data_IF_220441123756
#
_entry.id   IF_220441123756
#
_cell.length_a   1.000
_cell.length_b   1.000
_cell.length_c   1.000
_cell.angle_alpha   90.00
_cell.angle_beta   90.00
_cell.angle_gamma   90.00
#
_symmetry.space_group_name_H-M   'P 1'
#
loop_
_entity.id
_entity.type
_entity.pdbx_description
1 polymer ?
#
# COMPACT_ATOMS: atom_id res chain seq x y z
N UNK A 1 22.25 -81.62 -96.98
CA UNK A 1 22.22 -82.77 -96.05
C UNK A 1 20.55 -82.90 -95.98
N UNK A 2 20.51 -84.63 -96.40
CA UNK A 2 20.26 -85.66 -96.11
C UNK A 2 19.04 -85.90 -96.68
N UNK A 3 17.83 -86.09 -97.38
CA UNK A 3 18.30 -87.13 -98.21
C UNK A 3 16.72 -88.44 -97.93
N UNK A 4 16.48 -89.32 -98.95
CA UNK A 4 15.91 -90.66 -98.70
C UNK A 4 14.40 -90.52 -98.97
N UNK A 5 13.39 -90.61 -100.15
CA UNK A 5 12.50 -91.18 -100.95
C UNK A 5 13.49 -92.89 -100.90
N UNK A 6 12.59 -93.99 -100.80
CA UNK A 6 12.42 -95.02 -101.67
C UNK A 6 10.96 -95.42 -101.47
N UNK A 7 10.17 -96.09 -102.65
CA UNK A 7 9.88 -96.20 -104.40
C UNK A 7 9.18 -97.38 -103.77
N UNK A 8 8.58 -97.90 -105.56
CA UNK A 8 7.45 -98.57 -105.94
C UNK A 8 7.80 -100.21 -106.25
N UNK A 9 6.79 -101.05 -105.77
CA UNK A 9 6.69 -102.24 -107.04
C UNK A 9 5.80 -102.97 -107.31
N UNK A 10 5.40 -103.51 -108.30
CA UNK A 10 4.37 -103.93 -109.38
C UNK A 10 4.38 -105.16 -109.52
N UNK A 11 3.80 -106.49 -109.49
CA UNK A 11 4.18 -107.86 -109.93
C UNK A 11 2.61 -108.22 -110.09
N UNK A 12 2.14 -109.00 -111.29
CA UNK A 12 0.87 -109.74 -111.60
C UNK A 12 0.95 -111.18 -111.73
N UNK A 13 -0.33 -112.10 -112.09
CA UNK A 13 -0.30 -112.99 -112.30
C UNK A 13 -0.38 -114.11 -111.09
N UNK A 14 -1.05 -115.06 -111.35
CA UNK A 14 -2.10 -115.53 -112.92
C UNK A 14 -2.65 -117.03 -111.93
N UNK A 15 -4.02 -117.34 -112.30
CA UNK A 15 -4.74 -118.76 -111.94
C UNK A 15 -4.64 -119.38 -110.67
N UNK A 16 -5.97 -120.01 -110.38
CA UNK A 16 -5.97 -121.29 -109.39
C UNK A 16 -7.05 -121.38 -109.25
N UNK A 17 -8.00 -122.18 -109.75
CA UNK A 17 -9.46 -123.18 -109.44
C UNK A 17 -9.41 -124.06 -108.76
N UNK A 18 -9.78 -124.05 -107.41
CA UNK A 18 -9.88 -125.40 -106.33
C UNK A 18 -10.98 -125.03 -106.05
N UNK A 19 -12.34 -126.32 -106.08
CA UNK A 19 -12.99 -126.21 -105.39
C UNK A 19 -12.77 -126.25 -103.95
N UNK A 20 -13.55 -125.73 -103.28
CA UNK A 20 -13.52 -125.94 -101.54
C UNK A 20 -15.20 -125.58 -101.21
N UNK A 21 -15.33 -126.66 -99.67
CA UNK A 21 -16.77 -126.85 -99.69
C UNK A 21 -18.06 -125.42 -99.07
N UNK A 22 -18.80 -125.96 -99.79
CA UNK A 22 -19.81 -124.55 -99.37
C UNK A 22 -19.91 -123.95 -98.00
N UNK A 23 -19.44 -124.94 -96.85
CA UNK A 23 -19.53 -124.28 -95.64
C UNK A 23 -18.31 -123.24 -95.22
N UNK A 24 -17.34 -123.37 -95.99
CA UNK A 24 -16.25 -122.21 -95.98
C UNK A 24 -16.68 -120.91 -96.51
N UNK A 25 -17.59 -120.88 -97.55
CA UNK A 25 -17.74 -119.58 -98.31
C UNK A 25 -18.70 -118.95 -97.57
N UNK A 26 -19.36 -119.46 -96.87
CA UNK A 26 -20.58 -118.75 -95.71
C UNK A 26 -19.89 -118.00 -94.85
N UNK A 27 -19.03 -118.92 -94.26
CA UNK A 27 -17.71 -118.31 -92.90
C UNK A 27 -17.24 -117.07 -93.45
N UNK A 28 -16.46 -116.96 -94.84
CA UNK A 28 -15.64 -116.22 -95.18
C UNK A 28 -16.59 -114.68 -95.35
N UNK A 29 -18.10 -115.17 -95.98
CA UNK A 29 -19.02 -113.85 -96.35
C UNK A 29 -19.11 -113.23 -94.72
N UNK A 30 -19.58 -114.09 -93.86
CA UNK A 30 -20.10 -113.87 -92.78
C UNK A 30 -18.95 -112.96 -91.94
N UNK A 31 -17.43 -113.44 -92.30
CA UNK A 31 -15.98 -112.91 -91.59
C UNK A 31 -16.27 -111.36 -92.05
N UNK A 32 -15.75 -112.00 -94.00
CA UNK A 32 -15.86 -110.56 -94.34
C UNK A 32 -17.06 -109.25 -94.14
N UNK A 33 -17.94 -109.43 -93.44
CA UNK A 33 -19.69 -108.60 -93.41
C UNK A 33 -19.05 -108.36 -92.15
N UNK A 34 -18.47 -109.22 -90.57
CA UNK A 34 -18.03 -108.53 -89.54
C UNK A 34 -17.21 -107.60 -89.76
N UNK A 35 -15.54 -107.93 -90.51
CA UNK A 35 -14.49 -107.02 -90.93
C UNK A 35 -14.82 -105.43 -91.22
N UNK A 36 -15.82 -105.75 -92.14
CA UNK A 36 -16.54 -104.69 -92.75
C UNK A 36 -17.96 -103.84 -91.97
N UNK A 37 -18.68 -104.32 -90.59
CA UNK A 37 -18.68 -103.56 -89.81
C UNK A 37 -17.90 -103.21 -88.65
N UNK A 38 -17.21 -103.66 -88.46
CA UNK A 38 -16.17 -103.71 -86.99
C UNK A 38 -15.27 -102.31 -88.09
N UNK A 39 -15.02 -102.50 -89.74
CA UNK A 39 -13.97 -101.64 -90.06
C UNK A 39 -15.14 -100.26 -90.31
N UNK A 40 -15.91 -100.51 -90.38
CA UNK A 40 -17.22 -99.05 -90.47
C UNK A 40 -17.74 -99.04 -89.02
N UNK A 41 -17.51 -99.70 -87.93
CA UNK A 41 -17.48 -99.27 -86.34
C UNK A 41 -16.64 -98.58 -86.09
N UNK A 42 -15.06 -99.53 -86.96
CA UNK A 42 -13.85 -98.27 -86.56
C UNK A 42 -13.85 -97.14 -87.36
N UNK A 43 -14.43 -96.90 -88.40
CA UNK A 43 -14.04 -95.75 -89.22
C UNK A 43 -15.25 -95.02 -88.45
N UNK A 44 -16.48 -95.42 -87.65
CA UNK A 44 -17.44 -94.48 -87.28
C UNK A 44 -16.86 -93.78 -85.77
N UNK A 45 -16.63 -95.22 -84.90
CA UNK A 45 -15.71 -94.81 -83.96
C UNK A 45 -14.58 -93.69 -83.90
N UNK A 46 -13.48 -93.94 -85.00
CA UNK A 46 -12.79 -92.58 -85.37
C UNK A 46 -13.20 -91.52 -85.43
N UNK A 47 -14.55 -90.81 -86.60
CA UNK A 47 -15.08 -90.43 -86.68
C UNK A 47 -15.63 -89.36 -85.80
N UNK A 48 -16.38 -90.11 -84.53
CA UNK A 48 -16.89 -89.77 -83.39
C UNK A 48 -16.08 -89.13 -82.39
N UNK A 49 -15.00 -89.62 -82.47
CA UNK A 49 -13.42 -89.37 -81.22
C UNK A 49 -13.04 -88.15 -82.11
N UNK A 50 -12.74 -88.29 -83.51
CA UNK A 50 -12.63 -87.10 -83.87
C UNK A 50 -13.67 -85.84 -83.76
N UNK A 51 -14.84 -86.05 -83.67
CA UNK A 51 -15.63 -84.89 -83.19
C UNK A 51 -15.93 -84.22 -82.02
N UNK A 52 -15.67 -85.20 -81.22
CA UNK A 52 -15.67 -85.28 -79.68
C UNK A 52 -13.99 -84.40 -79.13
N UNK A 53 -13.26 -84.44 -80.16
CA UNK A 53 -11.51 -84.18 -79.87
C UNK A 53 -12.01 -82.51 -80.48
N UNK A 54 -12.53 -82.17 -81.64
CA UNK A 54 -12.96 -80.69 -82.80
C UNK A 54 -13.67 -79.87 -81.45
N UNK A 55 -15.15 -80.72 -80.69
CA UNK A 55 -15.97 -79.71 -79.73
C UNK A 55 -15.28 -79.68 -78.72
N UNK A 56 -14.16 -80.09 -78.21
CA UNK A 56 -13.65 -80.12 -77.05
C UNK A 56 -12.52 -78.87 -77.35
N UNK A 57 -11.39 -79.09 -78.42
CA UNK A 57 -10.63 -77.98 -78.98
C UNK A 57 -11.65 -76.26 -79.14
N UNK A 58 -12.71 -76.73 -79.81
CA UNK A 58 -13.47 -75.60 -79.74
C UNK A 58 -14.08 -75.16 -78.26
N UNK A 59 -14.67 -75.54 -77.56
CA UNK A 59 -14.80 -75.33 -76.29
C UNK A 59 -13.73 -74.98 -75.39
N UNK A 60 -12.21 -75.48 -75.50
CA UNK A 60 -11.32 -74.71 -74.92
C UNK A 60 -11.03 -73.38 -75.52
N UNK A 61 -10.97 -73.45 -76.91
CA UNK A 61 -10.75 -71.95 -77.96
C UNK A 61 -11.66 -70.68 -77.35
N UNK A 62 -13.22 -71.36 -77.28
CA UNK A 62 -14.00 -70.61 -76.51
C UNK A 62 -13.78 -70.30 -75.06
N UNK A 63 -13.69 -70.94 -74.57
CA UNK A 63 -13.15 -70.68 -73.00
C UNK A 63 -11.44 -69.70 -72.82
N UNK A 64 -10.69 -70.16 -73.83
CA UNK A 64 -9.81 -69.36 -73.79
C UNK A 64 -9.80 -67.98 -74.43
N UNK A 65 -10.48 -67.67 -75.24
CA UNK A 65 -11.08 -66.79 -75.42
C UNK A 65 -11.87 -65.61 -74.82
N UNK A 66 -12.94 -66.18 -74.19
CA UNK A 66 -13.60 -65.72 -73.22
C UNK A 66 -12.47 -65.16 -71.73
N UNK A 67 -11.70 -66.28 -71.48
CA UNK A 67 -10.89 -65.57 -70.48
C UNK A 67 -10.00 -64.50 -70.88
N UNK A 68 -9.21 -64.77 -72.32
CA UNK A 68 -8.49 -63.42 -72.48
C UNK A 68 -9.45 -61.77 -72.65
N UNK A 69 -10.77 -61.98 -73.15
CA UNK A 69 -11.38 -61.14 -73.05
C UNK A 69 -11.83 -60.31 -71.56
N UNK A 70 -11.64 -61.04 -70.52
CA UNK A 70 -12.04 -61.40 -69.36
C UNK A 70 -10.75 -60.11 -68.35
N UNK A 71 -9.61 -61.05 -68.85
CA UNK A 71 -8.27 -60.45 -68.24
C UNK A 71 -7.69 -59.16 -69.31
N UNK A 72 -8.53 -58.73 -70.38
CA UNK A 72 -8.51 -57.61 -71.07
C UNK A 72 -8.86 -56.82 -70.34
N UNK A 73 -10.62 -56.79 -70.03
CA UNK A 73 -11.37 -56.06 -69.35
C UNK A 73 -10.63 -55.72 -68.19
N UNK A 74 -10.63 -56.79 -67.27
CA UNK A 74 -9.64 -56.54 -65.66
C UNK A 74 -8.37 -55.52 -65.71
N UNK A 75 -7.82 -56.17 -66.59
CA UNK A 75 -6.09 -54.88 -67.28
C UNK A 75 -6.45 -53.89 -67.14
N UNK A 76 -7.29 -53.53 -68.24
CA UNK A 76 -8.00 -52.25 -68.16
C UNK A 76 -8.78 -51.29 -67.03
N UNK A 77 -9.50 -52.20 -66.40
CA UNK A 77 -9.41 -51.43 -65.13
C UNK A 77 -8.93 -51.23 -64.16
N UNK A 78 -8.37 -52.28 -63.85
CA UNK A 78 -7.04 -51.77 -63.42
C UNK A 78 -5.98 -50.78 -63.59
N UNK A 79 -5.47 -50.44 -64.81
CA UNK A 79 -5.34 -49.79 -65.45
C UNK A 79 -5.60 -47.99 -65.49
N UNK A 80 -7.27 -47.99 -65.36
CA UNK A 80 -7.69 -46.78 -65.25
C UNK A 80 -7.58 -46.28 -63.67
N UNK A 81 -7.32 -47.34 -62.90
CA UNK A 81 -7.62 -47.04 -61.41
C UNK A 81 -6.31 -46.43 -60.78
N UNK A 82 -5.55 -47.41 -61.49
CA UNK A 82 -3.85 -46.51 -60.97
C UNK A 82 -3.84 -45.65 -61.98
N UNK A 83 -4.04 -45.16 -63.13
CA UNK A 83 -4.07 -43.67 -63.43
C UNK A 83 -4.51 -43.02 -62.60
N UNK A 84 -6.19 -42.91 -62.31
CA UNK A 84 -6.88 -42.34 -61.25
C UNK A 84 -6.37 -42.08 -59.63
N UNK A 85 -5.49 -43.13 -59.55
CA UNK A 85 -4.71 -42.82 -58.17
C UNK A 85 -3.85 -42.58 -58.04
N UNK A 86 -2.98 -42.52 -59.38
CA UNK A 86 -1.54 -41.62 -59.68
C UNK A 86 -2.06 -39.96 -59.64
N UNK A 87 -3.11 -39.26 -60.20
CA UNK A 87 -3.86 -37.93 -60.66
C UNK A 87 -3.56 -37.10 -59.38
N UNK A 88 -4.66 -38.64 -58.65
CA UNK A 88 -4.82 -38.18 -57.03
C UNK A 88 -4.37 -38.18 -56.09
N UNK A 89 -2.93 -38.70 -56.11
CA UNK A 89 -1.66 -38.07 -56.04
C UNK A 89 -0.98 -37.10 -55.77
N UNK A 90 -0.79 -37.10 -57.06
CA UNK A 90 -0.17 -35.72 -57.57
C UNK A 90 -1.13 -34.25 -57.00
N UNK A 91 -2.23 -34.61 -56.97
CA UNK A 91 -3.17 -33.38 -56.91
C UNK A 91 -3.46 -33.11 -54.73
N UNK A 92 -3.21 -33.78 -54.54
CA UNK A 92 -2.79 -34.20 -53.08
C UNK A 92 -1.34 -33.62 -52.85
N UNK A 93 -0.34 -33.70 -53.51
CA UNK A 93 1.12 -33.44 -53.31
C UNK A 93 0.75 -31.58 -53.52
N UNK A 94 0.50 -31.77 -54.90
CA UNK A 94 0.54 -29.69 -54.89
C UNK A 94 -0.46 -29.44 -53.84
N UNK A 95 -1.85 -29.89 -53.44
CA UNK A 95 -2.63 -29.20 -52.34
C UNK A 95 -1.85 -29.42 -51.27
N UNK A 96 -0.83 -30.15 -50.68
CA UNK A 96 0.19 -29.95 -49.06
C UNK A 96 0.79 -29.15 -49.63
N UNK A 97 1.83 -28.91 -50.60
CA UNK A 97 2.54 -27.70 -51.01
C UNK A 97 2.21 -26.46 -50.53
N UNK A 98 0.57 -26.06 -50.88
CA UNK A 98 0.57 -24.99 -51.05
C UNK A 98 -0.20 -24.16 -49.30
N UNK A 99 -0.71 -25.61 -48.83
CA UNK A 99 -1.10 -25.15 -47.78
C UNK A 99 0.20 -25.05 -46.58
N UNK A 100 1.36 -25.86 -46.93
CA UNK A 100 2.36 -25.89 -46.02
C UNK A 100 3.07 -24.37 -46.26
N UNK A 101 2.70 -23.97 -47.49
CA UNK A 101 3.55 -22.52 -47.79
C UNK A 101 2.47 -21.40 -47.00
N UNK A 102 1.42 -21.73 -47.42
CA UNK A 102 0.20 -20.87 -47.03
C UNK A 102 0.20 -20.80 -45.06
N UNK A 103 0.56 -22.01 -44.71
CA UNK A 103 0.96 -22.14 -43.21
C UNK A 103 1.30 -21.31 -42.62
N UNK A 104 3.27 -21.44 -43.35
CA UNK A 104 4.29 -20.94 -42.94
C UNK A 104 4.12 -19.45 -43.45
N UNK A 105 3.34 -18.56 -43.97
CA UNK A 105 3.08 -17.51 -44.21
C UNK A 105 1.87 -17.01 -43.10
N UNK A 106 0.77 -17.55 -42.90
CA UNK A 106 0.90 -17.03 -41.08
C UNK A 106 1.18 -17.03 -40.22
N UNK A 107 1.99 -18.10 -40.36
CA UNK A 107 3.28 -18.23 -38.86
C UNK A 107 3.90 -16.87 -39.12
N UNK A 108 4.87 -16.71 -40.09
CA UNK A 108 5.72 -15.28 -40.17
C UNK A 108 4.98 -14.30 -39.90
N UNK A 109 3.74 -14.23 -40.17
CA UNK A 109 3.07 -13.06 -39.56
C UNK A 109 2.59 -12.84 -38.26
N UNK A 110 1.87 -13.91 -37.77
CA UNK A 110 2.12 -14.01 -36.63
C UNK A 110 3.52 -13.80 -35.96
N UNK A 111 4.28 -14.00 -36.10
CA UNK A 111 5.69 -13.99 -35.36
C UNK A 111 5.98 -12.62 -35.50
N UNK A 112 5.93 -11.59 -36.51
CA UNK A 112 6.00 -10.21 -36.93
C UNK A 112 5.44 -9.59 -36.12
N UNK A 113 3.93 -9.69 -35.95
CA UNK A 113 2.94 -9.25 -35.06
C UNK A 113 3.00 -9.27 -33.53
N UNK A 114 3.71 -10.37 -33.32
CA UNK A 114 4.01 -10.59 -31.91
C UNK A 114 5.05 -9.87 -31.63
N UNK A 115 6.16 -10.27 -32.11
CA UNK A 115 7.02 -9.21 -32.28
C UNK A 115 6.89 -7.93 -31.76
N UNK A 116 6.17 -6.93 -32.86
CA UNK A 116 6.30 -5.50 -32.64
C UNK A 116 4.91 -5.38 -31.59
N UNK A 117 4.23 -6.31 -31.21
CA UNK A 117 3.78 -5.70 -30.26
C UNK A 117 4.18 -5.91 -28.43
N UNK A 118 5.42 -7.12 -28.84
CA UNK A 118 6.15 -6.90 -27.48
C UNK A 118 6.87 -5.89 -27.18
N UNK A 119 7.62 -5.31 -28.42
CA UNK A 119 8.40 -4.35 -28.69
C UNK A 119 7.47 -2.74 -28.22
N UNK A 120 6.40 -2.66 -28.75
CA UNK A 120 5.54 -1.49 -28.08
C UNK A 120 4.85 -1.85 -26.64
N UNK A 121 4.66 -2.95 -26.16
CA UNK A 121 4.77 -3.04 -24.62
C UNK A 121 5.70 -2.62 -23.97
N UNK A 122 6.53 -3.33 -24.52
CA UNK A 122 8.06 -2.93 -23.52
C UNK A 122 8.38 -1.42 -23.60
N UNK A 123 8.01 -0.48 -24.88
CA UNK A 123 8.60 0.66 -24.70
C UNK A 123 7.27 1.76 -24.03
N UNK A 124 6.10 0.95 -24.07
CA UNK A 124 5.34 1.89 -23.19
C UNK A 124 5.18 1.61 -21.58
N UNK A 125 5.73 0.55 -21.08
CA UNK A 125 6.26 0.19 -20.01
C UNK A 125 7.28 1.12 -19.25
N UNK A 126 8.50 1.22 -20.34
CA UNK A 126 9.77 2.36 -20.11
C UNK A 126 9.07 4.07 -20.18
N UNK A 127 8.21 3.83 -20.95
CA UNK A 127 7.70 5.59 -20.82
C UNK A 127 6.78 5.65 -19.49
N UNK A 128 6.32 4.76 -19.04
CA UNK A 128 4.93 4.70 -17.82
C UNK A 128 5.94 4.99 -16.60
N UNK A 129 7.12 4.03 -16.28
CA UNK A 129 8.37 3.63 -15.44
C UNK A 129 8.57 5.07 -15.31
N UNK A 130 9.09 5.57 -16.32
CA UNK A 130 9.44 6.92 -16.26
C UNK A 130 8.85 8.44 -15.97
N UNK A 131 7.57 8.27 -16.30
CA UNK A 131 6.55 9.12 -15.76
C UNK A 131 6.17 8.76 -14.77
N UNK A 132 5.94 7.84 -13.88
CA UNK A 132 5.94 7.68 -12.56
C UNK A 132 7.35 7.88 -11.72
N UNK A 133 8.55 7.57 -12.27
CA UNK A 133 9.53 8.31 -11.52
C UNK A 133 9.43 9.74 -11.27
N UNK A 134 9.29 10.40 -12.16
CA UNK A 134 9.24 11.90 -12.38
C UNK A 134 8.04 12.38 -11.25
N UNK A 135 7.08 11.76 -11.12
CA UNK A 135 6.35 12.42 -10.52
C UNK A 135 6.17 12.02 -9.31
N UNK A 136 7.15 11.20 -8.82
CA UNK A 136 7.33 10.69 -7.33
C UNK A 136 8.36 11.74 -6.84
N UNK A 137 9.42 12.03 -8.31
CA UNK A 137 10.51 12.69 -7.48
C UNK A 137 9.88 14.44 -7.32
N UNK A 138 9.15 14.62 -8.23
CA UNK A 138 8.58 16.20 -8.20
C UNK A 138 7.54 16.00 -6.92
N UNK A 139 6.88 15.30 -6.58
CA UNK A 139 6.08 15.20 -5.72
C UNK A 139 6.90 14.97 -3.89
N UNK A 140 8.22 14.11 -3.98
CA UNK A 140 9.07 14.29 -3.31
C UNK A 140 9.90 15.88 -2.83
N UNK A 141 10.06 16.65 -4.13
CA UNK A 141 10.82 17.60 -4.12
C UNK A 141 10.06 19.04 -3.21
N UNK A 142 8.19 18.45 -3.19
CA UNK A 142 7.28 19.44 -3.31
C UNK A 142 7.04 19.34 -1.95
N UNK A 143 7.29 18.20 -1.65
CA UNK A 143 7.00 17.96 0.09
C UNK A 143 8.28 18.19 1.36
N UNK A 144 9.45 18.04 0.62
CA UNK A 144 10.71 18.16 1.29
C UNK A 144 10.73 19.76 1.44
N UNK A 145 10.35 20.83 0.48
CA UNK A 145 10.55 22.17 0.26
C UNK A 145 9.41 22.58 1.15
N UNK A 146 8.04 22.28 1.40
CA UNK A 146 7.20 22.12 2.35
C UNK A 146 7.58 21.63 4.04
N UNK A 147 8.16 21.15 4.09
CA UNK A 147 8.91 20.70 5.51
C UNK A 147 9.57 21.71 5.97
N UNK A 148 10.52 22.11 4.92
CA UNK A 148 11.62 23.05 5.38
C UNK A 148 11.16 24.44 5.44
N UNK A 149 10.26 24.97 5.06
CA UNK A 149 9.33 25.77 4.83
C UNK A 149 8.60 26.20 6.55
N UNK A 150 7.93 24.93 6.66
CA UNK A 150 7.43 25.23 8.34
C UNK A 150 8.30 24.81 9.35
N UNK A 151 9.63 23.73 9.29
CA UNK A 151 10.70 24.49 10.24
C UNK A 151 10.87 25.61 10.25
N UNK A 152 11.20 26.27 9.41
CA UNK A 152 11.72 27.25 9.25
C UNK A 152 10.71 28.22 10.15
N UNK A 153 9.55 28.81 9.61
CA UNK A 153 8.31 29.44 10.12
C UNK A 153 8.34 29.09 11.73
N UNK A 154 8.61 27.61 12.07
CA UNK A 154 8.11 27.51 13.30
C UNK A 154 9.16 27.51 14.19
N UNK A 155 10.55 27.94 14.25
CA UNK A 155 12.01 28.09 14.72
C UNK A 155 11.00 29.90 14.48
N UNK A 156 11.02 30.64 13.81
CA UNK A 156 10.72 31.92 14.10
C UNK A 156 9.63 32.29 14.71
N UNK A 157 8.77 31.66 14.63
CA UNK A 157 7.68 31.99 15.52
C UNK A 157 7.71 31.81 17.15
N UNK A 158 8.71 30.61 17.28
CA UNK A 158 9.09 30.46 18.83
C UNK A 158 10.32 31.25 19.40
N UNK A 159 10.89 31.72 18.31
CA UNK A 159 12.19 32.82 18.87
C UNK A 159 11.10 34.12 19.07
N UNK A 160 10.35 34.66 18.07
CA UNK A 160 9.74 36.11 18.27
C UNK A 160 8.75 35.83 19.81
N UNK A 161 7.77 34.39 20.15
CA UNK A 161 7.07 34.67 21.61
C UNK A 161 8.16 34.28 22.12
N UNK A 162 9.86 33.83 22.44
CA UNK A 162 10.55 34.34 23.19
C UNK A 162 11.04 35.84 23.32
N UNK A 163 10.95 36.29 22.66
CA UNK A 163 11.48 37.43 22.42
C UNK A 163 10.47 38.74 23.31
N UNK A 164 9.29 38.40 23.14
CA UNK A 164 8.10 39.15 23.47
C UNK A 164 7.77 38.82 24.57
N UNK A 165 7.74 37.61 25.56
CA UNK A 165 7.45 37.10 26.39
C UNK A 165 9.00 37.74 27.38
N UNK A 166 10.15 37.35 27.13
CA UNK A 166 11.19 38.20 27.84
C UNK A 166 11.55 39.56 27.70
N UNK A 167 10.76 40.23 26.84
CA UNK A 167 10.44 42.17 26.77
C UNK A 167 9.57 41.88 27.86
N UNK A 168 8.09 41.39 28.07
CA UNK A 168 7.08 41.79 29.12
C UNK A 168 7.91 41.62 30.53
N UNK A 169 8.55 40.24 30.94
CA UNK A 169 9.21 39.86 32.31
C UNK A 169 10.12 40.94 32.55
N UNK A 170 11.07 41.66 31.43
CA UNK A 170 12.41 42.80 31.62
C UNK A 170 11.12 44.21 31.74
N UNK A 171 10.20 44.23 31.04
CA UNK A 171 8.97 45.43 31.30
C UNK A 171 8.52 45.34 33.14
N UNK A 172 8.06 44.07 33.26
CA UNK A 172 7.75 43.98 34.74
C UNK A 172 8.53 44.16 36.03
N UNK A 173 9.67 43.48 35.28
CA UNK A 173 10.51 43.60 36.52
C UNK A 173 11.36 44.98 36.96
N UNK A 174 10.98 45.83 35.89
CA UNK A 174 11.56 47.33 36.14
C UNK A 174 10.58 47.79 36.77
N UNK A 175 9.09 47.59 36.47
CA UNK A 175 7.73 48.56 37.38
C UNK A 175 8.05 47.66 38.69
N UNK A 176 8.14 46.71 38.27
CA UNK A 176 8.80 45.90 40.36
C UNK A 176 9.52 46.94 41.68
N UNK A 177 10.37 47.31 40.44
CA UNK A 177 12.04 47.96 41.12
C UNK A 177 11.41 49.29 41.20
N UNK A 178 10.88 49.71 39.89
CA UNK A 178 10.00 51.38 40.79
C UNK A 178 9.11 51.42 41.72
N UNK A 179 8.23 50.37 41.80
CA UNK A 179 7.23 50.49 43.28
C UNK A 179 8.60 50.14 44.41
N UNK A 180 9.38 49.36 44.13
CA UNK A 180 9.40 49.02 45.34
C UNK A 180 10.44 50.19 45.95
N UNK A 181 11.23 50.74 45.26
CA UNK A 181 11.66 52.12 45.38
C UNK A 181 10.86 53.19 46.22
N UNK A 182 10.14 53.40 45.07
CA UNK A 182 8.56 54.78 45.78
C UNK A 182 8.37 53.60 46.76
N UNK A 183 8.06 52.48 47.39
CA UNK A 183 7.71 52.40 48.63
C UNK A 183 8.74 52.42 49.62
N UNK A 184 10.00 52.62 48.84
CA UNK A 184 10.98 52.73 50.06
C UNK A 184 11.35 54.53 50.92
N UNK A 185 11.00 54.91 49.61
CA UNK A 185 11.18 56.76 49.94
C UNK A 185 9.83 57.17 50.29
N UNK A 186 8.65 56.85 50.20
CA UNK A 186 7.04 56.82 51.15
C UNK A 186 7.93 56.92 52.59
N UNK A 187 8.17 55.68 52.83
CA UNK A 187 8.13 54.80 53.96
C UNK A 187 9.54 55.45 54.81
N UNK A 188 10.32 56.19 54.27
CA UNK A 188 11.35 56.91 54.95
C UNK A 188 11.14 58.04 55.61
N UNK A 189 10.08 58.59 54.02
CA UNK A 189 9.32 59.65 54.64
C UNK A 189 8.23 59.91 55.95
N UNK A 190 7.54 58.89 56.28
CA UNK A 190 6.56 58.34 56.89
C UNK A 190 7.53 58.28 58.31
N UNK A 191 8.48 57.32 58.38
CA UNK A 191 9.38 57.54 59.72
C UNK A 191 10.00 59.21 59.94
N UNK A 192 10.63 59.69 59.28
CA UNK A 192 10.63 61.13 59.40
C UNK A 192 10.19 61.98 59.98
N UNK A 193 8.72 61.63 59.58
CA UNK A 193 7.95 62.90 59.83
C UNK A 193 7.27 62.23 61.27
N UNK A 194 7.35 60.84 61.58
CA UNK A 194 6.56 60.58 62.80
C UNK A 194 7.85 60.58 63.87
N UNK A 195 8.93 60.51 63.49
CA UNK A 195 10.00 60.66 64.69
C UNK A 195 10.01 62.02 65.35
N UNK A 196 10.00 63.06 64.03
CA UNK A 196 9.67 64.65 64.42
C UNK A 196 8.38 64.64 65.41
N UNK A 197 7.47 64.25 64.76
CA UNK A 197 5.86 64.26 66.02
C UNK A 197 6.02 63.74 67.05
N UNK A 198 6.88 62.54 67.38
CA UNK A 198 6.81 61.70 68.36
C UNK A 198 8.11 62.73 69.23
N UNK A 199 9.21 63.72 68.83
CA UNK A 199 9.55 64.70 69.33
C UNK A 199 9.09 65.40 69.89
N UNK A 200 8.45 66.40 69.39
CA UNK A 200 7.65 67.29 69.47
C UNK A 200 6.85 67.06 70.88
N UNK A 201 5.89 65.77 71.01
CA UNK A 201 5.10 65.77 71.73
C UNK A 201 6.27 65.13 73.03
N UNK A 202 7.27 64.83 72.92
CA UNK A 202 8.04 64.49 74.18
C UNK A 202 8.47 65.72 74.85
N UNK A 203 8.90 66.57 73.82
CA UNK A 203 9.55 67.95 74.38
C UNK A 203 7.94 68.84 75.22
N UNK A 204 7.18 68.64 74.31
CA UNK A 204 5.94 68.99 75.03
C UNK A 204 5.27 68.87 76.28
N UNK A 205 5.57 67.19 76.68
CA UNK A 205 5.34 66.45 77.49
C UNK A 205 6.36 67.05 79.14
N UNK A 206 7.48 67.29 78.77
CA UNK A 206 9.02 67.79 79.66
C UNK A 206 8.42 69.09 80.00
N UNK A 207 7.59 70.24 79.10
CA UNK A 207 7.84 71.34 79.16
C UNK A 207 6.76 70.92 80.46
N UNK A 208 5.14 70.46 80.33
CA UNK A 208 4.45 70.66 81.06
C UNK A 208 4.88 70.22 82.57
N UNK A 209 5.59 69.03 82.34
CA UNK A 209 6.09 68.64 83.97
C UNK A 209 7.08 69.64 84.14
N UNK A 210 7.92 70.47 84.12
CA UNK A 210 8.79 71.84 84.14
C UNK A 210 7.64 72.83 84.84
N UNK A 211 6.39 72.83 83.89
CA UNK A 211 5.95 74.26 84.40
C UNK A 211 4.93 73.59 85.19
N UNK A 212 4.61 72.51 85.54
CA UNK A 212 4.01 71.95 87.08
C UNK A 212 4.46 72.39 87.87
N UNK A 213 5.82 71.62 88.10
CA UNK A 213 6.54 72.20 89.32
C UNK A 213 7.10 73.13 89.54
N UNK A 214 7.10 74.22 88.40
CA UNK A 214 7.34 75.55 88.93
C UNK A 214 6.10 76.12 89.90
N UNK A 215 5.15 75.68 89.35
CA UNK A 215 3.73 75.48 89.73
C UNK A 215 3.11 75.85 91.04
N UNK A 216 4.19 74.37 90.74
CA UNK A 216 3.44 73.82 92.69
C UNK A 216 4.40 74.06 93.66
N UNK A 217 5.26 74.51 92.84
CA UNK A 217 6.44 75.15 94.20
C UNK A 217 6.16 76.94 94.37
N UNK A 218 5.72 77.41 93.50
CA UNK A 218 5.21 79.11 93.77
C UNK A 218 3.72 78.62 94.70
N UNK A 219 3.00 77.81 94.12
CA UNK A 219 1.70 77.71 95.52
C UNK A 219 2.31 77.33 97.03
N UNK A 220 3.41 76.64 96.82
CA UNK A 220 3.39 76.10 97.97
C UNK A 220 4.47 77.05 99.11
N UNK A 221 5.95 78.30 97.79
CA UNK A 221 5.76 79.37 98.63
C UNK A 221 4.78 80.09 99.23
N UNK A 222 4.04 80.17 98.23
CA UNK A 222 2.77 81.44 98.67
C UNK A 222 1.95 81.01 99.92
N UNK A 223 1.23 79.68 100.11
CA UNK A 223 1.08 79.01 101.21
C UNK A 223 1.78 79.43 102.47
N UNK A 224 3.60 79.06 101.91
CA UNK A 224 4.06 79.57 102.90
C UNK A 224 4.24 80.48 103.97
N UNK A 225 3.81 81.75 102.60
CA UNK A 225 3.94 83.28 103.62
C UNK A 225 2.96 83.75 104.12
N UNK A 226 1.93 83.26 103.51
CA UNK A 226 0.34 83.47 103.89
C UNK A 226 0.42 82.67 105.66
N UNK A 227 0.99 81.68 105.49
CA UNK A 227 1.10 81.05 107.21
C UNK A 227 1.99 81.81 108.07
N UNK A 228 3.10 82.32 107.39
CA UNK A 228 3.91 83.34 108.37
C UNK A 228 3.19 84.54 108.68
N UNK A 229 2.57 85.17 107.46
CA UNK A 229 1.82 86.60 107.80
C UNK A 229 0.56 86.33 108.73
N UNK A 230 0.22 84.79 109.04
CA UNK A 230 -1.07 84.56 110.04
C UNK A 230 -0.46 84.46 111.28
N UNK A 231 0.84 83.64 111.24
CA UNK A 231 1.42 83.76 112.51
C UNK A 231 1.94 84.86 112.91
N UNK A 232 2.17 85.89 111.93
CA UNK A 232 2.56 86.66 112.54
C UNK A 232 1.68 88.23 113.20
N UNK A 233 0.33 87.73 112.61
CA UNK A 233 -0.70 88.68 112.92
C UNK A 233 -1.28 88.10 114.31
N UNK A 234 -1.47 86.81 114.67
CA UNK A 234 -1.89 86.32 115.47
C UNK A 234 -0.82 86.68 117.15
N UNK A 235 0.43 86.66 116.32
CA UNK A 235 1.21 87.30 117.61
C UNK A 235 1.51 88.62 118.28
N UNK A 236 1.15 89.96 116.34
CA UNK A 236 0.66 91.33 117.09
C UNK A 236 -0.56 91.18 117.41
N UNK A 237 -1.37 90.46 117.28
CA UNK A 237 -2.93 90.79 118.45
C UNK A 237 -2.40 90.01 119.34
N UNK A 238 -1.95 88.88 119.73
CA UNK A 238 -1.25 88.54 120.97
C UNK A 238 -0.32 90.25 121.88
N UNK A 239 0.59 90.77 120.90
CA UNK A 239 1.21 91.81 121.66
C UNK A 239 0.16 93.26 121.90
N UNK A 240 -0.72 93.50 121.24
CA UNK A 240 -1.34 94.72 121.04
C UNK A 240 -2.50 94.02 122.48
N UNK A 241 -3.35 93.02 122.46
CA UNK A 241 -3.86 92.09 123.92
C UNK A 241 -3.12 92.68 125.22
N UNK A 242 -2.19 92.01 125.25
CA UNK A 242 -0.93 92.44 126.45
C UNK A 242 -1.07 93.65 126.78
N UNK A 243 -0.92 94.70 125.61
CA UNK A 243 -0.12 96.22 125.82
C UNK A 243 -1.55 96.95 126.18
N UNK A 244 -2.91 96.28 126.10
CA UNK A 244 -3.78 96.82 126.34
C UNK A 244 -4.66 96.45 127.69
N UNK A 245 -4.05 95.44 127.93
CA UNK A 245 -4.49 94.57 129.46
C UNK A 245 -3.65 95.23 130.40
N UNK A 246 -2.03 95.53 130.44
CA UNK A 246 -1.09 96.68 131.07
C UNK A 246 -2.03 97.78 130.54
N UNK A 247 -2.68 98.47 129.66
CA UNK A 247 -3.39 99.72 129.60
C UNK A 247 -4.25 99.83 130.80
N UNK A 248 -5.42 98.81 130.48
CA UNK A 248 -6.14 98.43 131.29
C UNK A 248 -5.98 98.62 132.98
N UNK A 249 -4.97 97.67 133.25
CA UNK A 249 -4.23 97.47 135.00
C UNK A 249 -3.58 98.73 135.20
N UNK A 250 -3.02 99.72 134.72
CA UNK A 250 -2.33 100.76 134.51
C UNK A 250 -3.66 102.33 135.12
N UNK A 251 -4.10 102.12 134.04
CA UNK A 251 -5.66 102.61 134.46
C UNK A 251 -6.64 102.12 135.79
N UNK A 252 -6.61 101.09 135.90
CA UNK A 252 -6.81 100.29 137.49
C UNK A 252 -6.17 100.72 138.52
N UNK A 253 -4.78 100.86 138.33
CA UNK A 253 -3.91 101.14 139.39
C UNK A 253 -4.00 103.02 139.80
N UNK A 254 -4.57 103.49 138.44
CA UNK A 254 -4.63 104.90 138.31
C UNK A 254 -5.93 105.33 139.36
N UNK A 255 -6.45 104.66 139.25
CA UNK A 255 -8.40 104.97 139.73
C UNK A 255 -8.00 104.11 140.79
N UNK A 256 -7.51 103.06 141.43
CA UNK A 256 -7.35 102.71 142.97
C UNK A 256 -6.80 103.51 143.82
N UNK A 257 -5.45 104.63 143.24
CA UNK A 257 -4.52 105.62 143.68
C UNK A 257 -5.67 106.53 143.68
N UNK A 258 -6.08 106.98 142.73
CA UNK A 258 -7.21 108.35 142.90
C UNK A 258 -8.30 107.95 143.96
N UNK A 259 -8.58 106.57 143.83
CA UNK A 259 -9.95 106.40 145.41
C UNK A 259 -9.28 106.09 146.76
N UNK A 260 -7.79 105.81 146.77
CA UNK A 260 -7.32 106.04 148.13
C UNK A 260 -6.72 107.29 148.21
N UNK A 261 -6.37 107.71 146.83
CA UNK A 261 -6.27 109.94 147.29
C UNK A 261 -7.55 110.47 147.82
N UNK A 262 -8.56 109.59 147.38
CA UNK A 262 -9.63 110.22 147.39
C UNK A 262 -10.42 109.57 148.76
N UNK A 263 -10.28 108.69 149.50
CA UNK A 263 -10.86 107.88 150.53
C UNK A 263 -9.16 108.30 151.74
N UNK A 264 -9.76 109.17 153.03
CA UNK A 264 -9.00 109.42 153.73
C UNK A 264 -9.11 108.97 155.08
#
# INVERSE_FOLDING_TARGET
>A
MSMINPGASNVMSTMGKMSQSPAAVIRMQNLSERIRDFQNASKSERDQIRTEIERNVKRLEDQQQKQQLGDRNAFSQIKEAMSTTQDAIATQKAQREILDEKKTKEIQVIESSVTVEFNIERQHRKELDQKLTKFVEERYQTLKTEIDKERISRDQGAEQQRVEVNGTCQEMLQELEQDRKFRDDEMQRIEKYMTVECQKLRDGIQEEQRTRVEATDQLYNKLTEVVKDLQNKIKAEREDREQTEDGLLQLLEQTCKKVEEAMP
#
